data_IF_392462846192
#
_entry.id   IF_392462846192
#
_cell.length_a   1.000
_cell.length_b   1.000
_cell.length_c   1.000
_cell.angle_alpha   90.00
_cell.angle_beta   90.00
_cell.angle_gamma   90.00
#
_symmetry.space_group_name_H-M   'P 1'
#
loop_
_entity.id
_entity.type
_entity.pdbx_description
1 polymer ?
#
# COMPACT_ATOMS: atom_id res chain seq x y z
N UNK A 1 -3.36 4.72 4.25
CA UNK A 1 -3.44 3.29 3.33
C UNK A 1 -2.96 2.13 4.80
N UNK A 2 -2.96 0.88 4.09
CA UNK A 2 -2.23 -0.04 4.58
C UNK A 2 -2.43 -1.29 4.03
N UNK A 3 -1.01 -2.25 3.94
CA UNK A 3 -0.87 -3.09 2.91
C UNK A 3 -1.92 -4.42 3.31
N UNK A 4 -2.58 -5.15 1.90
CA UNK A 4 -3.80 -5.77 2.66
C UNK A 4 -3.21 -7.03 3.00
N UNK A 5 -1.97 -7.48 3.03
CA UNK A 5 -2.29 -8.84 3.62
C UNK A 5 -1.21 -8.73 4.97
N UNK A 6 -0.17 -7.42 5.64
CA UNK A 6 -0.07 -7.77 6.60
C UNK A 6 -0.19 -6.65 7.41
N UNK A 7 -0.99 -5.71 7.01
CA UNK A 7 -2.03 -4.60 7.62
C UNK A 7 -1.32 -3.53 8.09
N UNK A 8 0.12 -3.24 7.93
CA UNK A 8 1.49 -2.58 8.30
C UNK A 8 0.93 -0.93 7.26
N UNK A 9 1.10 0.05 8.41
CA UNK A 9 1.39 1.66 7.85
C UNK A 9 2.72 2.07 7.14
N UNK A 10 2.38 2.98 6.36
CA UNK A 10 4.11 3.13 5.44
C UNK A 10 4.50 3.67 6.79
N UNK A 11 4.38 4.54 7.69
CA UNK A 11 5.58 4.54 8.89
C UNK A 11 5.94 3.61 9.72
N UNK A 12 5.19 2.03 9.71
CA UNK A 12 5.89 1.56 9.83
C UNK A 12 6.72 0.32 9.75
N UNK A 13 7.06 0.77 8.53
CA UNK A 13 8.27 0.24 7.59
C UNK A 13 9.36 1.22 7.61
N UNK A 14 10.52 0.14 8.32
CA UNK A 14 11.79 1.01 8.61
C UNK A 14 12.33 1.70 7.42
N UNK A 15 12.28 0.83 5.76
CA UNK A 15 13.03 1.08 4.44
C UNK A 15 12.00 2.85 4.09
N UNK A 16 10.65 3.01 4.42
CA UNK A 16 10.13 3.71 3.93
C UNK A 16 10.17 5.02 5.16
N UNK A 17 10.64 4.81 6.02
CA UNK A 17 10.96 6.27 7.10
C UNK A 17 12.11 6.58 6.66
N UNK A 18 13.00 5.63 6.24
CA UNK A 18 14.74 5.67 6.03
C UNK A 18 14.40 6.73 4.30
N UNK A 19 14.08 5.45 3.00
CA UNK A 19 13.78 6.69 2.08
C UNK A 19 12.98 7.76 2.00
N UNK A 20 11.96 8.16 2.88
CA UNK A 20 11.01 9.63 2.67
C UNK A 20 11.64 10.36 2.88
N UNK A 21 13.25 9.84 4.61
CA UNK A 21 13.91 11.25 5.05
C UNK A 21 14.94 11.57 4.22
N UNK A 22 14.96 10.89 2.66
CA UNK A 22 16.43 10.94 2.25
C UNK A 22 15.91 12.30 1.12
N UNK A 23 14.28 11.75 0.81
CA UNK A 23 13.99 12.97 -0.11
C UNK A 23 13.12 13.74 0.34
N UNK A 24 13.43 14.14 1.82
CA UNK A 24 12.93 15.04 2.56
C UNK A 24 11.58 15.32 2.40
N UNK A 25 10.39 14.30 2.41
CA UNK A 25 9.31 14.45 2.30
C UNK A 25 8.76 13.59 3.30
N UNK A 26 7.04 13.47 3.85
CA UNK A 26 6.27 12.25 4.22
C UNK A 26 6.36 10.63 3.95
N UNK A 27 6.11 9.93 4.86
CA UNK A 27 6.18 8.54 4.92
C UNK A 27 5.25 8.03 3.72
N UNK A 28 4.02 8.79 3.49
CA UNK A 28 2.63 8.65 3.05
C UNK A 28 2.92 9.26 1.80
N UNK A 29 3.83 10.40 1.76
CA UNK A 29 3.20 11.02 -0.11
C UNK A 29 5.12 9.88 -0.74
N UNK A 30 5.90 9.34 0.18
CA UNK A 30 6.94 8.89 -0.71
C UNK A 30 6.04 7.80 -1.18
N UNK A 31 4.84 6.98 -0.62
CA UNK A 31 4.68 6.21 -0.91
C UNK A 31 3.27 5.81 -2.45
N UNK A 32 3.04 7.45 -1.96
CA UNK A 32 2.02 7.93 -3.66
C UNK A 32 2.57 8.49 -4.17
N UNK A 33 4.13 8.64 -4.14
CA UNK A 33 4.82 9.32 -5.62
C UNK A 33 5.58 8.12 -6.06
N UNK A 34 6.17 7.67 -5.44
CA UNK A 34 7.58 6.77 -5.74
C UNK A 34 7.42 5.18 -5.06
N UNK A 35 6.65 4.31 -4.68
CA UNK A 35 6.47 3.29 -4.39
C UNK A 35 5.53 2.25 -5.45
N UNK A 36 6.05 2.13 -6.12
CA UNK A 36 5.42 1.19 -7.68
C UNK A 36 4.73 0.03 -7.93
N UNK A 37 4.05 0.17 -6.07
CA UNK A 37 2.87 -1.25 -5.72
C UNK A 37 1.62 -0.11 -5.40
N UNK A 38 1.50 0.63 -4.82
CA UNK A 38 0.65 1.91 -4.64
C UNK A 38 -0.51 2.50 -5.62
N UNK A 39 -1.55 2.19 -5.59
CA UNK A 39 -3.02 2.20 -6.23
C UNK A 39 -3.44 3.61 -5.82
N UNK A 40 -3.89 4.79 -6.72
CA UNK A 40 -4.24 5.87 -5.85
C UNK A 40 -6.19 5.45 -6.10
N UNK A 41 -6.95 4.94 -6.90
CA UNK A 41 -8.43 4.88 -6.37
C UNK A 41 -8.67 4.35 -4.79
N UNK A 42 -7.76 3.62 -4.70
CA UNK A 42 -8.20 2.58 -3.46
C UNK A 42 -7.16 3.23 -2.49
N UNK A 43 -6.46 4.21 -2.55
CA UNK A 43 -5.52 4.24 -1.31
C UNK A 43 -4.64 3.24 -1.07
N UNK A 44 -4.54 2.56 -1.71
CA UNK A 44 -3.79 1.41 -1.16
C UNK A 44 -1.85 0.62 -1.96
N UNK A 45 -1.62 0.40 -0.87
CA UNK A 45 -0.33 -0.24 -1.51
C UNK A 45 0.47 -1.49 -1.02
N UNK A 46 1.49 -2.39 -1.40
CA UNK A 46 1.63 -3.42 -1.25
C UNK A 46 3.09 -3.19 -0.41
N UNK A 47 3.50 -3.57 0.54
CA UNK A 47 4.92 -3.33 0.55
C UNK A 47 5.93 -4.45 0.60
N UNK A 48 7.24 -3.75 0.26
CA UNK A 48 8.22 -4.82 -0.57
C UNK A 48 8.02 -6.38 0.54
N UNK A 49 8.12 -6.60 1.41
CA UNK A 49 8.26 -7.77 1.97
C UNK A 49 7.02 -9.05 1.73
N UNK A 50 5.61 -8.04 1.39
CA UNK A 50 4.69 -8.91 1.15
C UNK A 50 4.57 -9.20 -0.20
N UNK A 51 4.90 -8.53 -1.22
CA UNK A 51 5.12 -8.42 -2.33
C UNK A 51 6.27 -9.37 -3.13
N UNK A 52 7.15 -9.61 -2.12
CA UNK A 52 8.40 -10.26 -2.28
C UNK A 52 8.11 -11.90 -1.93
N UNK A 53 7.03 -12.05 -0.64
CA UNK A 53 6.74 -13.29 -0.48
C UNK A 53 5.41 -13.56 -1.17
N UNK A 54 4.97 -13.05 -2.04
CA UNK A 54 4.18 -13.29 -3.02
C UNK A 54 4.41 -13.71 -4.17
N UNK A 55 6.34 -13.75 -4.47
CA UNK A 55 6.31 -13.88 -5.86
C UNK A 55 6.25 -12.59 -6.75
N UNK A 56 6.46 -12.05 -6.28
CA UNK A 56 6.01 -10.17 -7.25
C UNK A 56 5.14 -10.51 -8.41
N UNK A 57 4.13 -10.56 -7.63
CA UNK A 57 2.62 -10.24 -8.25
C UNK A 57 2.93 -9.35 -9.39
N UNK A 58 2.16 -9.70 -10.49
CA UNK A 58 1.64 -7.91 -11.57
C UNK A 58 0.92 -7.12 -10.73
N UNK A 59 1.21 -5.87 -10.87
CA UNK A 59 0.06 -4.81 -10.90
C UNK A 59 -1.34 -5.16 -10.87
N UNK A 60 -1.70 -5.90 -11.91
CA UNK A 60 -2.66 -6.26 -11.74
C UNK A 60 -3.51 -7.33 -11.07
N UNK A 61 -2.40 -8.36 -10.67
CA UNK A 61 -3.23 -9.08 -9.33
C UNK A 61 -3.03 -8.27 -8.41
N UNK A 62 -2.26 -7.38 -7.94
CA UNK A 62 -2.60 -6.30 -6.91
C UNK A 62 -3.73 -5.91 -6.86
N UNK A 63 -4.31 -5.03 -8.00
CA UNK A 63 -5.90 -4.23 -8.61
C UNK A 63 -7.03 -4.88 -7.93
N UNK A 64 -6.82 -6.01 -8.09
CA UNK A 64 -8.44 -7.03 -7.51
C UNK A 64 -7.85 -6.93 -6.31
N UNK A 65 -7.02 -7.20 -5.67
CA UNK A 65 -7.05 -7.13 -3.96
C UNK A 65 -7.21 -6.05 -3.52
N UNK A 66 -6.43 -4.66 -3.64
CA UNK A 66 -6.94 -3.73 -3.36
C UNK A 66 -8.78 -3.56 -3.01
N UNK A 67 -9.14 -3.86 -4.29
CA UNK A 67 -10.67 -3.52 -4.59
C UNK A 67 -11.17 -4.42 -3.67
N UNK A 68 -10.85 -5.81 -3.49
CA UNK A 68 -11.80 -6.16 -2.18
C UNK A 68 -11.47 -6.33 -0.75
N UNK A 69 -9.83 -5.48 -0.59
CA UNK A 69 -9.49 -5.28 0.94
C UNK A 69 -10.23 -3.70 1.19
N UNK A 70 -10.28 -2.58 0.14
CA UNK A 70 -11.11 -1.63 0.68
C UNK A 70 -12.69 -1.80 0.57
N UNK A 71 -13.26 -2.68 -0.16
CA UNK A 71 -14.44 -3.40 0.10
C UNK A 71 -14.93 -3.82 1.82
N UNK A 72 -13.84 -4.45 2.45
CA UNK A 72 -13.94 -5.23 3.87
C UNK A 72 -13.92 -3.80 4.58
N UNK A 73 -13.58 -3.01 4.33
CA UNK A 73 -12.90 -1.50 5.26
C UNK A 73 -14.24 -0.51 5.13
N UNK A 74 -14.66 -0.59 4.47
CA UNK A 74 -16.13 0.61 4.34
C UNK A 74 -17.30 -0.22 4.21
N UNK A 75 -17.83 -0.34 5.38
CA UNK A 75 -19.34 -1.09 5.92
C UNK A 75 -20.03 -0.07 4.51
N UNK A 76 -20.41 -0.93 3.70
CA UNK A 76 -21.60 -0.26 3.36
C UNK A 76 -22.68 0.07 3.99
N UNK A 77 -22.82 1.71 4.41
CA UNK A 77 -24.05 2.03 4.85
C UNK A 77 -25.12 1.69 4.02
N UNK A 78 -25.61 1.02 3.94
CA UNK A 78 -26.79 0.29 2.71
C UNK A 78 -27.81 1.18 3.37
N UNK A 79 -28.27 2.72 2.65
CA UNK A 79 -29.63 3.87 2.84
C UNK A 79 -30.24 2.89 1.90
#
# INVERSE_FOLDING_TARGET
MHCPFCNREPKEIPAYKEKARKEEMSVDDYVRMDEGTYHMQTDMFCCEDCYFKRGLPLYTDLIQTYFTAREKVIPLERR
#
